data_IF_867461062407
#
_entry.id   IF_867461062407
#
_cell.length_a   1.000
_cell.length_b   1.000
_cell.length_c   1.000
_cell.angle_alpha   90.00
_cell.angle_beta   90.00
_cell.angle_gamma   90.00
#
_symmetry.space_group_name_H-M   'P 1'
#
loop_
_entity.id
_entity.type
_entity.pdbx_description
1 polymer ?
#
# COMPACT_ATOMS: atom_id res chain seq x y z
N UNK A 1 10.40 0.78 15.50
CA UNK A 1 11.69 0.49 15.07
C UNK A 1 12.61 -0.40 16.36
N UNK A 2 12.76 -1.29 15.78
CA UNK A 2 13.35 -2.70 17.17
C UNK A 2 13.98 -2.49 18.01
N UNK A 3 13.17 -2.20 18.77
CA UNK A 3 14.38 -2.06 20.42
C UNK A 3 15.79 -3.30 20.64
N UNK A 4 15.32 -4.24 19.55
CA UNK A 4 16.14 -5.40 19.88
C UNK A 4 17.66 -5.28 20.37
N UNK A 5 18.69 -3.97 19.29
CA UNK A 5 19.84 -3.44 20.15
C UNK A 5 19.97 -2.54 20.42
N UNK A 6 20.74 -2.34 21.63
CA UNK A 6 21.05 -1.36 22.66
C UNK A 6 22.34 -0.73 21.72
N UNK A 7 22.17 -0.10 21.06
CA UNK A 7 22.99 0.63 20.18
C UNK A 7 23.39 1.75 21.16
N UNK A 8 25.15 1.65 21.19
CA UNK A 8 25.84 2.66 22.31
C UNK A 8 26.05 3.54 21.24
N UNK A 9 25.26 5.57 22.36
CA UNK A 9 25.77 6.19 21.59
C UNK A 9 27.30 6.96 21.39
N UNK A 10 27.19 7.72 19.81
CA UNK A 10 28.75 8.02 20.01
C UNK A 10 29.00 9.05 20.74
N UNK A 11 28.70 9.56 21.59
CA UNK A 11 29.58 10.29 22.82
C UNK A 11 29.87 8.95 23.36
N UNK A 12 29.52 8.38 23.69
CA UNK A 12 29.82 6.87 25.10
C UNK A 12 30.92 6.08 23.97
N UNK A 13 30.59 5.89 22.61
CA UNK A 13 32.04 5.23 21.84
C UNK A 13 33.36 6.07 21.70
N UNK A 14 33.36 7.24 21.86
CA UNK A 14 34.31 8.28 21.74
C UNK A 14 35.20 8.23 23.15
N UNK A 15 34.34 8.84 24.17
CA UNK A 15 34.18 8.18 25.55
C UNK A 15 35.33 7.30 25.96
N UNK A 16 34.76 6.11 25.59
CA UNK A 16 35.78 4.97 25.54
C UNK A 16 36.86 5.00 24.82
N UNK A 17 36.95 5.41 23.45
CA UNK A 17 38.31 5.08 22.90
C UNK A 17 39.32 6.42 23.81
N UNK A 18 38.95 7.20 24.40
CA UNK A 18 39.55 7.91 25.00
C UNK A 18 40.42 7.27 25.84
N UNK A 19 39.28 7.24 26.67
CA UNK A 19 40.10 6.45 28.31
C UNK A 19 40.63 5.20 27.43
N UNK A 20 40.54 4.43 26.65
CA UNK A 20 41.43 3.39 26.03
C UNK A 20 43.12 3.96 25.92
N UNK A 21 42.54 4.96 25.23
CA UNK A 21 44.05 5.79 24.81
C UNK A 21 44.93 5.87 25.67
N UNK A 22 44.28 7.10 26.86
CA UNK A 22 44.59 7.67 28.00
C UNK A 22 45.19 6.22 28.83
N UNK A 23 44.83 5.17 29.07
CA UNK A 23 45.22 4.03 29.93
C UNK A 23 46.54 3.03 28.96
N UNK A 24 46.30 3.08 27.69
CA UNK A 24 47.88 2.73 27.34
C UNK A 24 48.92 3.32 26.79
N UNK A 25 48.71 4.63 26.13
CA UNK A 25 49.47 5.33 26.17
C UNK A 25 50.17 6.59 26.96
N UNK A 26 51.26 6.41 27.19
CA UNK A 26 52.03 7.97 27.77
C UNK A 26 51.94 8.85 26.81
N UNK A 27 52.07 8.84 25.52
CA UNK A 27 52.57 9.50 24.61
C UNK A 27 51.04 10.60 23.77
N UNK A 28 49.94 10.17 24.47
CA UNK A 28 49.23 11.28 24.06
C UNK A 28 48.18 11.66 25.01
N UNK A 29 48.40 12.95 25.80
CA UNK A 29 47.60 13.30 26.99
C UNK A 29 46.47 14.86 26.14
N UNK A 30 46.15 15.23 25.28
CA UNK A 30 45.75 16.18 24.88
C UNK A 30 44.30 15.69 23.91
N UNK A 31 42.83 15.62 25.16
CA UNK A 31 41.94 15.24 24.71
C UNK A 31 40.75 16.43 24.94
N UNK A 32 41.56 17.35 24.66
CA UNK A 32 40.83 19.03 24.91
C UNK A 32 39.68 19.18 23.39
N UNK A 33 39.00 19.79 24.03
CA UNK A 33 37.86 20.15 22.88
C UNK A 33 38.79 20.84 21.53
N UNK A 34 38.95 20.60 20.42
CA UNK A 34 39.73 21.43 19.51
C UNK A 34 40.96 20.83 19.12
N UNK A 35 41.62 19.60 20.09
CA UNK A 35 42.47 18.61 19.63
C UNK A 35 42.40 18.25 18.19
N UNK A 36 43.24 18.01 17.44
CA UNK A 36 43.35 16.95 16.45
C UNK A 36 42.68 15.75 16.71
N UNK A 37 43.68 15.27 17.66
CA UNK A 37 43.72 13.87 18.27
C UNK A 37 42.11 13.50 18.59
N UNK A 38 41.32 14.70 19.64
CA UNK A 38 39.69 14.32 19.96
C UNK A 38 39.29 14.38 18.61
N UNK A 39 39.37 15.65 17.72
CA UNK A 39 38.81 15.31 16.26
C UNK A 39 38.61 13.76 15.43
N UNK A 40 39.73 13.11 16.02
CA UNK A 40 39.87 11.98 14.80
C UNK A 40 39.78 10.59 15.47
N UNK A 41 39.08 11.04 17.08
CA UNK A 41 38.45 9.80 17.92
C UNK A 41 36.97 10.01 17.50
N UNK A 42 36.67 11.03 17.59
CA UNK A 42 34.75 11.59 17.58
C UNK A 42 34.78 11.68 15.94
N UNK A 43 35.58 11.40 15.30
CA UNK A 43 35.33 11.01 13.23
C UNK A 43 35.32 9.29 13.32
N UNK A 44 36.40 8.91 13.66
CA UNK A 44 36.45 7.10 14.01
C UNK A 44 34.99 6.83 14.97
N UNK A 45 34.85 7.39 15.68
CA UNK A 45 33.60 7.09 17.05
C UNK A 45 32.49 7.18 16.02
N UNK A 46 32.18 8.27 14.93
CA UNK A 46 30.96 8.51 14.39
C UNK A 46 31.18 7.52 13.27
N UNK A 47 31.92 7.14 12.71
CA UNK A 47 32.05 5.62 11.82
C UNK A 47 31.44 4.21 12.22
N UNK A 48 32.05 3.97 13.43
CA UNK A 48 31.53 2.84 14.48
C UNK A 48 30.45 3.15 14.63
N UNK A 49 29.91 4.45 14.72
CA UNK A 49 28.22 4.44 15.07
C UNK A 49 27.39 4.18 13.58
N UNK A 50 27.90 4.47 12.79
CA UNK A 50 27.08 4.66 11.45
C UNK A 50 27.29 3.23 11.04
N UNK A 51 28.26 2.25 11.25
CA UNK A 51 28.45 0.80 10.72
C UNK A 51 27.15 0.17 11.49
N UNK A 52 27.83 0.23 12.72
CA UNK A 52 26.38 -0.12 13.67
C UNK A 52 24.95 -0.08 13.66
N UNK A 53 24.65 0.81 13.23
CA UNK A 53 23.16 1.60 12.81
C UNK A 53 23.00 0.50 11.00
N UNK A 54 24.25 0.25 10.71
CA UNK A 54 23.41 -0.61 9.46
C UNK A 54 23.71 -1.93 9.29
N UNK A 55 24.25 -2.45 10.19
CA UNK A 55 24.83 -3.94 11.10
C UNK A 55 23.34 -4.10 11.45
N UNK A 56 22.82 -3.47 12.42
CA UNK A 56 21.32 -3.52 13.01
C UNK A 56 20.46 -3.74 12.37
N UNK A 57 20.21 -3.02 11.49
CA UNK A 57 18.90 -2.89 10.14
C UNK A 57 18.91 -4.25 9.31
N UNK A 58 20.58 -4.15 9.03
CA UNK A 58 21.16 -5.80 7.95
C UNK A 58 20.08 -6.84 8.78
N UNK A 59 20.84 -6.73 10.20
CA UNK A 59 20.01 -7.75 10.65
C UNK A 59 18.47 -8.17 10.59
N UNK A 60 18.04 -7.08 11.38
CA UNK A 60 16.57 -6.73 11.15
C UNK A 60 15.89 -7.10 10.06
N UNK A 61 16.61 -7.21 8.88
CA UNK A 61 16.12 -7.39 7.33
C UNK A 61 15.97 -8.82 7.43
N UNK A 62 17.27 -9.63 7.31
CA UNK A 62 17.66 -10.83 7.21
C UNK A 62 16.67 -11.51 8.11
N UNK A 63 16.41 -11.48 9.25
CA UNK A 63 15.24 -11.97 10.21
C UNK A 63 14.31 -12.34 9.53
N UNK A 64 13.66 -11.17 9.09
CA UNK A 64 12.13 -11.34 8.38
C UNK A 64 12.02 -12.09 7.01
N UNK A 65 13.24 -11.63 5.93
CA UNK A 65 13.26 -12.49 4.94
C UNK A 65 13.54 -14.26 5.35
N UNK A 66 14.48 -14.53 6.19
CA UNK A 66 15.04 -16.28 6.68
C UNK A 66 14.04 -16.68 7.20
N UNK A 67 12.60 -16.22 7.99
CA UNK A 67 11.21 -16.01 9.06
C UNK A 67 10.64 -16.72 7.38
N UNK A 68 10.34 -15.68 6.66
CA UNK A 68 9.60 -15.76 5.34
C UNK A 68 10.03 -17.04 4.63
N UNK A 69 11.34 -17.35 4.23
CA UNK A 69 11.33 -18.36 3.42
C UNK A 69 11.95 -19.54 4.11
N UNK A 70 12.02 -19.72 5.58
CA UNK A 70 11.24 -21.06 6.11
C UNK A 70 10.67 -21.44 6.94
N UNK A 71 9.01 -20.69 6.45
CA UNK A 71 7.75 -20.75 6.46
C UNK A 71 7.32 -21.01 5.09
N UNK A 72 7.53 -20.79 3.94
CA UNK A 72 7.59 -20.73 2.57
C UNK A 72 6.14 -20.41 2.45
N UNK A 73 6.43 -19.45 3.14
CA UNK A 73 4.74 -18.08 2.76
C UNK A 73 5.44 -17.15 2.06
N UNK A 74 4.77 -17.09 0.72
CA UNK A 74 4.83 -16.42 -0.19
C UNK A 74 4.85 -14.86 0.04
N UNK A 75 4.89 -13.77 -0.37
CA UNK A 75 4.19 -12.46 0.17
C UNK A 75 2.82 -12.78 -1.23
N UNK A 76 2.02 -12.64 -0.40
CA UNK A 76 0.77 -12.15 -1.02
C UNK A 76 1.25 -11.01 -2.48
N UNK A 77 1.71 -11.55 -3.75
CA UNK A 77 1.42 -10.55 -4.95
C UNK A 77 0.14 -9.49 -4.39
N UNK A 78 0.78 -7.94 -4.76
CA UNK A 78 -0.58 -7.06 -4.87
C UNK A 78 -1.69 -7.78 -6.38
N UNK A 79 -2.90 -7.77 -5.76
CA UNK A 79 -3.29 -8.11 -6.57
C UNK A 79 -4.48 -6.98 -6.93
N UNK A 80 -4.96 -6.83 -7.82
CA UNK A 80 -5.91 -5.43 -8.46
C UNK A 80 -6.86 -6.25 -7.85
N UNK A 81 -7.62 -4.86 -7.56
CA UNK A 81 -8.89 -4.71 -7.03
C UNK A 81 -10.31 -5.51 -8.17
N UNK A 82 -10.85 -6.57 -7.64
CA UNK A 82 -11.81 -6.75 -8.80
C UNK A 82 -13.25 -6.92 -8.08
N UNK A 83 -14.23 -6.89 -9.19
CA UNK A 83 -16.03 -7.24 -8.60
C UNK A 83 -16.33 -6.27 -9.32
N UNK A 84 -17.81 -6.49 -8.93
CA UNK A 84 -18.94 -5.74 -9.68
C UNK A 84 -19.03 -4.13 -8.65
N UNK A 85 -18.99 -3.31 -10.10
CA UNK A 85 -19.54 -1.80 -9.22
C UNK A 85 -20.49 -1.39 -10.26
N UNK A 86 -21.07 -0.49 -9.21
CA UNK A 86 -22.68 -0.52 -9.82
C UNK A 86 -22.87 1.02 -9.74
N UNK A 87 -22.91 1.80 -10.38
CA UNK A 87 -23.32 3.36 -10.68
C UNK A 87 -24.49 3.52 -10.80
N UNK A 88 -25.39 4.40 -10.01
CA UNK A 88 -26.81 4.87 -10.38
C UNK A 88 -27.06 6.27 -10.19
N UNK A 89 -28.00 6.99 -11.21
CA UNK A 89 -28.07 8.01 -11.15
C UNK A 89 -29.65 8.26 -11.00
N UNK A 90 -30.29 9.58 -10.70
CA UNK A 90 -31.68 9.83 -10.23
C UNK A 90 -31.99 10.06 -11.66
N UNK A 91 -33.05 9.61 -12.29
CA UNK A 91 -33.72 9.85 -13.16
C UNK A 91 -34.32 11.57 -13.89
N UNK A 92 -34.37 12.04 -14.71
CA UNK A 92 -35.02 13.51 -14.60
C UNK A 92 -36.70 12.99 -14.90
N UNK A 93 -37.23 14.27 -14.84
CA UNK A 93 -38.54 14.27 -14.71
C UNK A 93 -39.19 14.21 -16.06
N UNK A 94 -38.18 14.13 -17.39
CA UNK A 94 -38.82 13.72 -18.70
C UNK A 94 -37.99 12.51 -19.08
N UNK A 95 -38.33 11.76 -20.01
CA UNK A 95 -37.87 10.31 -20.91
C UNK A 95 -36.45 11.20 -21.24
N UNK A 96 -35.83 10.22 -21.03
CA UNK A 96 -34.30 10.42 -21.79
C UNK A 96 -33.62 9.08 -22.15
N UNK A 97 -33.57 9.33 -23.58
CA UNK A 97 -32.64 8.04 -24.34
C UNK A 97 -31.35 7.91 -23.84
N UNK A 98 -31.42 6.66 -23.72
CA UNK A 98 -29.35 5.98 -23.55
C UNK A 98 -29.15 5.42 -24.78
N UNK A 99 -28.12 6.53 -25.77
CA UNK A 99 -27.79 5.59 -26.90
C UNK A 99 -26.30 5.05 -26.68
N UNK A 100 -25.57 5.64 -26.08
CA UNK A 100 -24.58 4.74 -25.46
C UNK A 100 -23.97 5.25 -23.78
N UNK A 101 -23.10 4.38 -23.49
CA UNK A 101 -22.11 5.12 -22.12
C UNK A 101 -20.99 5.20 -22.56
N UNK A 102 -20.58 6.20 -22.55
CA UNK A 102 -18.94 6.60 -22.41
C UNK A 102 -18.07 5.85 -21.22
N UNK A 103 -17.72 4.67 -21.67
CA UNK A 103 -16.98 3.82 -20.57
C UNK A 103 -15.16 4.09 -20.78
N UNK A 104 -14.79 4.99 -21.46
CA UNK A 104 -13.12 5.39 -21.90
C UNK A 104 -12.82 5.76 -20.52
N UNK A 105 -13.40 6.74 -19.64
CA UNK A 105 -13.08 6.97 -18.33
C UNK A 105 -12.87 5.63 -17.24
N UNK A 106 -13.02 4.55 -17.70
CA UNK A 106 -13.24 3.44 -16.76
C UNK A 106 -12.16 2.14 -17.40
N UNK A 107 -11.18 2.39 -17.71
CA UNK A 107 -10.40 1.34 -18.17
C UNK A 107 -10.18 0.11 -17.61
N UNK A 108 -10.78 -0.85 -17.95
CA UNK A 108 -10.99 -2.44 -17.61
C UNK A 108 -12.10 -2.37 -16.75
N UNK A 109 -13.20 -1.95 -16.79
CA UNK A 109 -14.64 -2.36 -16.36
C UNK A 109 -15.06 -2.74 -17.55
N UNK A 110 -15.79 -3.52 -17.83
CA UNK A 110 -17.07 -4.21 -19.17
C UNK A 110 -18.09 -3.12 -18.47
N UNK A 111 -18.81 -2.83 -18.80
CA UNK A 111 -20.50 -2.30 -18.57
C UNK A 111 -21.43 -2.70 -19.42
N UNK A 112 -22.67 -3.60 -18.90
CA UNK A 112 -23.73 -3.90 -19.20
C UNK A 112 -24.33 -2.95 -19.28
N UNK A 113 -25.50 -1.89 -20.43
CA UNK A 113 -26.43 -1.39 -19.93
C UNK A 113 -27.52 -1.59 -21.10
N UNK A 114 -28.81 -1.09 -20.64
CA UNK A 114 -30.00 -1.41 -21.73
C UNK A 114 -30.17 0.02 -22.68
N UNK A 115 -29.98 -0.02 -23.77
CA UNK A 115 -30.13 0.91 -24.58
C UNK A 115 -31.48 1.14 -24.63
N UNK A 116 -32.06 2.21 -24.51
CA UNK A 116 -33.73 2.85 -24.91
C UNK A 116 -34.63 4.05 -23.82
N UNK A 117 -35.62 4.36 -24.25
CA UNK A 117 -36.28 4.87 -23.16
C UNK A 117 -36.31 4.85 -21.50
N UNK A 118 -35.71 5.67 -21.05
CA UNK A 118 -35.96 5.14 -19.42
C UNK A 118 -37.39 6.45 -19.16
N UNK A 119 -38.31 5.47 -18.46
CA UNK A 119 -39.40 6.10 -18.09
C UNK A 119 -38.87 7.47 -17.18
N UNK A 120 -40.06 8.32 -17.29
CA UNK A 120 -40.04 10.03 -16.81
C UNK A 120 -39.92 9.41 -14.80
N UNK A 121 -39.37 10.02 -14.18
CA UNK A 121 -39.33 9.95 -12.59
C UNK A 121 -40.80 10.59 -12.57
N UNK A 122 -42.23 9.69 -12.49
CA UNK A 122 -43.46 10.32 -11.58
C UNK A 122 -43.26 9.82 -10.20
N UNK A 123 -43.47 11.34 -9.34
CA UNK A 123 -43.37 11.16 -8.03
C UNK A 123 -42.61 10.73 -6.89
N UNK A 124 -42.00 9.48 -7.26
CA UNK A 124 -40.81 8.83 -6.49
C UNK A 124 -39.69 8.85 -7.67
N UNK A 125 -38.66 8.88 -6.87
CA UNK A 125 -36.87 9.41 -7.31
C UNK A 125 -37.08 7.65 -7.80
N UNK A 126 -36.90 7.38 -8.91
CA UNK A 126 -36.58 6.52 -9.63
C UNK A 126 -34.91 6.63 -9.94
N UNK A 127 -34.60 5.79 -10.17
CA UNK A 127 -32.89 5.34 -10.55
C UNK A 127 -32.63 4.58 -11.23
N UNK A 128 -31.52 4.86 -12.51
CA UNK A 128 -31.23 4.05 -13.42
C UNK A 128 -29.51 3.82 -12.73
N UNK A 129 -29.33 2.14 -13.12
CA UNK A 129 -28.34 1.62 -12.60
C UNK A 129 -27.67 1.13 -13.66
N UNK A 130 -25.87 1.13 -13.66
CA UNK A 130 -25.36 0.08 -14.70
C UNK A 130 -23.88 -0.58 -14.00
N UNK A 131 -24.62 -2.13 -13.88
CA UNK A 131 -23.09 -2.72 -13.38
C UNK A 131 -22.38 -3.12 -14.26
N UNK A 132 -21.23 -3.00 -13.64
CA UNK A 132 -19.21 -3.34 -14.54
C UNK A 132 -19.18 -4.49 -13.70
N UNK A 133 -18.49 -5.06 -14.34
CA UNK A 133 -17.82 -5.65 -13.90
C UNK A 133 -16.20 -5.64 -14.47
N UNK A 134 -15.10 -5.69 -13.31
CA UNK A 134 -13.65 -5.55 -13.65
C UNK A 134 -13.64 -7.21 -13.57
N UNK A 135 -13.55 -7.80 -14.56
CA UNK A 135 -12.93 -9.12 -14.07
C UNK A 135 -11.83 -9.35 -13.76
N UNK A 136 -11.46 -10.28 -12.89
CA UNK A 136 -10.23 -11.24 -12.29
C UNK A 136 -9.58 -11.59 -13.49
N UNK A 137 -8.28 -10.68 -13.82
CA UNK A 137 -7.34 -11.44 -14.58
C UNK A 137 -6.95 -12.83 -14.54
N UNK A 138 -7.03 -13.11 -13.35
CA UNK A 138 -5.95 -14.17 -13.06
C UNK A 138 -7.79 -15.72 -12.93
N UNK A 139 -8.56 -15.00 -12.99
CA UNK A 139 -10.08 -16.53 -12.97
C UNK A 139 -10.82 -16.01 -14.56
N UNK A 140 -11.02 -17.07 -14.96
CA UNK A 140 -11.48 -16.82 -16.21
C UNK A 140 -13.36 -17.21 -16.13
N UNK A 141 -13.80 -16.49 -15.42
CA UNK A 141 -15.27 -15.95 -15.11
C UNK A 141 -15.52 -14.48 -15.65
N UNK A 142 -15.99 -14.54 -16.83
CA UNK A 142 -16.63 -13.00 -17.27
C UNK A 142 -17.82 -13.31 -18.03
N UNK A 143 -18.83 -13.11 -17.58
CA UNK A 143 -20.27 -12.97 -17.75
C UNK A 143 -20.63 -11.24 -16.79
N UNK A 144 -21.25 -10.45 -17.72
CA UNK A 144 -21.73 -9.09 -16.88
C UNK A 144 -23.12 -9.78 -17.13
N UNK A 145 -23.98 -9.17 -15.58
CA UNK A 145 -25.31 -9.44 -15.83
C UNK A 145 -25.82 -8.55 -15.20
N UNK A 146 -26.73 -8.04 -16.24
CA UNK A 146 -27.53 -6.69 -16.01
C UNK A 146 -28.58 -7.15 -14.93
N UNK A 147 -29.23 -5.83 -14.23
CA UNK A 147 -30.38 -6.37 -13.16
C UNK A 147 -31.13 -5.12 -13.08
N UNK A 148 -32.35 -4.78 -13.22
CA UNK A 148 -33.32 -3.89 -12.82
C UNK A 148 -33.71 -4.19 -11.07
N UNK A 149 -33.38 -2.74 -10.58
CA UNK A 149 -33.96 -2.32 -8.93
C UNK A 149 -35.03 -2.07 -9.53
N UNK A 150 -36.23 -2.40 -9.49
CA UNK A 150 -37.79 -2.41 -8.40
C UNK A 150 -37.66 -1.91 -7.71
N UNK A 151 -38.25 -0.39 -7.29
CA UNK A 151 -38.06 -0.02 -5.67
C UNK A 151 -38.74 -1.00 -4.34
N UNK A 152 -38.99 -2.15 -4.62
CA UNK A 152 -39.88 -3.22 -3.91
C UNK A 152 -39.14 -4.72 -3.77
N UNK A 153 -37.41 -4.95 -3.29
CA UNK A 153 -36.62 -5.94 -2.72
C UNK A 153 -36.76 -6.95 -3.14
N UNK A 154 -37.48 -7.20 -4.34
CA UNK A 154 -37.74 -8.69 -5.04
C UNK A 154 -36.44 -8.72 -6.40
N UNK A 155 -35.75 -9.68 -6.46
CA UNK A 155 -34.90 -10.06 -7.02
C UNK A 155 -35.58 -11.02 -8.58
N UNK A 156 -35.92 -10.66 -9.38
CA UNK A 156 -36.18 -11.69 -11.04
C UNK A 156 -35.38 -11.76 -11.75
N UNK A 157 -34.23 -12.57 -11.08
CA UNK A 157 -33.43 -12.87 -12.25
C UNK A 157 -34.52 -13.49 -13.71
N UNK A 158 -34.28 -12.85 -14.86
CA UNK A 158 -34.49 -13.67 -16.12
C UNK A 158 -32.93 -14.05 -16.76
N UNK A 159 -33.37 -15.40 -16.68
CA UNK A 159 -32.62 -16.48 -16.98
C UNK A 159 -32.82 -17.00 -18.50
N UNK A 160 -32.38 -16.48 -19.24
CA UNK A 160 -32.61 -17.13 -20.97
C UNK A 160 -32.26 -18.17 -20.74
N UNK A 161 -32.85 -18.90 -21.48
CA UNK A 161 -32.74 -20.46 -22.40
C UNK A 161 -31.11 -20.16 -23.05
#
# INVERSE_FOLDING_TARGET
MVETFRLKRQPDIAAKAIAHIITHTDQVTDFSEGSVIRSLVEAISSEIYNNNIIFADSIASSIRTAVKQAFNKPLLSASKAYGPVMFSRLMLPSPTVINSIDDTNFPGISFSYQTGNLPAANTNPLYYSVTGIQPNIDSNQSEPVTRFLAPSGQYRTATGK
#
